data_IF_065091257842
#
_entry.id   IF_065091257842
#
_cell.length_a   1.000
_cell.length_b   1.000
_cell.length_c   1.000
_cell.angle_alpha   90.00
_cell.angle_beta   90.00
_cell.angle_gamma   90.00
#
_symmetry.space_group_name_H-M   'P 1'
#
loop_
_entity.id
_entity.type
_entity.pdbx_description
1 polymer ?
#
# COMPACT_ATOMS: atom_id res chain seq x y z
N UNK A 1 -1.92 37.43 -6.73
CA UNK A 1 -2.83 36.80 -5.23
C UNK A 1 -3.58 35.80 -6.30
N UNK A 2 -3.17 34.61 -6.05
CA UNK A 2 -4.85 33.84 -6.73
C UNK A 2 -4.19 32.43 -5.70
N UNK A 3 -4.99 32.30 -5.60
CA UNK A 3 -5.10 31.17 -4.13
C UNK A 3 -3.80 29.94 -3.68
N UNK A 4 -3.62 29.66 -3.22
CA UNK A 4 -2.74 28.58 -2.52
C UNK A 4 -3.03 27.42 -2.01
N UNK A 5 -4.49 27.27 -1.99
CA UNK A 5 -5.11 26.20 -1.29
C UNK A 5 -5.82 25.06 -2.03
N UNK A 6 -5.79 24.98 -3.17
CA UNK A 6 -6.63 23.97 -3.94
C UNK A 6 -5.73 22.41 -4.52
N UNK A 7 -5.24 22.36 -3.46
CA UNK A 7 -4.47 20.58 -3.12
C UNK A 7 -5.51 20.08 -1.45
N UNK A 8 -6.70 20.11 -1.98
CA UNK A 8 -7.67 19.39 -0.96
C UNK A 8 -7.19 17.71 -1.12
N UNK A 9 -7.07 17.44 0.42
CA UNK A 9 -6.56 15.70 0.49
C UNK A 9 -7.19 15.05 -0.15
N UNK A 10 -6.05 15.18 -1.18
CA UNK A 10 -5.82 13.33 -2.23
C UNK A 10 -5.17 12.58 -1.28
N UNK A 11 -6.36 11.70 -0.75
CA UNK A 11 -5.14 10.36 -0.47
C UNK A 11 -5.09 10.00 -1.13
N UNK A 12 -3.06 10.19 -1.05
CA UNK A 12 -2.19 9.46 -1.64
C UNK A 12 -1.75 8.35 -1.31
N UNK A 13 -3.07 7.50 -2.68
CA UNK A 13 -2.37 6.05 -2.46
C UNK A 13 -1.06 5.52 -2.43
N UNK A 14 -0.55 5.32 -1.47
CA UNK A 14 0.74 4.69 -1.39
C UNK A 14 1.13 4.34 -2.32
N UNK A 15 1.58 3.94 -2.85
CA UNK A 15 2.03 2.69 -3.71
C UNK A 15 3.24 2.86 -3.54
N UNK A 16 4.06 1.10 -3.31
CA UNK A 16 5.35 0.75 -2.93
C UNK A 16 5.87 0.32 -3.38
N UNK A 17 6.61 -0.17 -4.85
CA UNK A 17 7.25 -1.19 -5.85
C UNK A 17 7.87 -1.77 -4.66
N UNK A 18 7.37 -3.58 -4.87
CA UNK A 18 8.38 -4.56 -4.54
C UNK A 18 9.02 -5.38 -5.88
N UNK A 19 9.97 -5.64 -5.17
CA UNK A 19 11.19 -6.88 -5.94
C UNK A 19 9.94 -8.07 -6.74
N UNK A 20 9.27 -7.99 -6.81
CA UNK A 20 7.91 -8.68 -7.30
C UNK A 20 6.55 -8.27 -7.40
N UNK A 21 6.41 -7.38 -7.41
CA UNK A 21 5.21 -6.23 -7.72
C UNK A 21 4.97 -4.79 -7.17
N UNK A 22 3.84 -4.84 -6.38
CA UNK A 22 3.71 -3.23 -5.66
C UNK A 22 2.26 -3.44 -4.83
N UNK A 23 2.75 -2.81 -3.32
CA UNK A 23 2.00 -2.41 -2.74
C UNK A 23 0.84 -1.41 -2.66
N UNK A 24 -0.22 -1.38 -2.24
CA UNK A 24 -1.06 -0.01 -2.45
C UNK A 24 -1.72 0.29 -0.63
N UNK A 25 -1.66 1.41 -0.03
CA UNK A 25 -2.65 1.00 0.77
C UNK A 25 -4.15 2.01 0.34
N UNK A 26 -4.78 1.20 1.32
CA UNK A 26 -5.98 1.36 0.80
C UNK A 26 -6.89 2.06 1.82
N UNK A 27 -6.29 2.58 2.90
CA UNK A 27 -6.97 3.32 3.98
C UNK A 27 -7.37 1.98 5.29
N UNK A 28 -7.09 3.01 6.25
CA UNK A 28 -7.51 2.24 7.71
C UNK A 28 -7.00 1.13 8.15
N UNK A 29 -5.48 1.14 7.78
CA UNK A 29 -4.35 0.16 8.26
C UNK A 29 -4.53 -0.87 7.49
N UNK A 30 -5.08 -1.01 6.17
CA UNK A 30 -5.15 -1.66 5.68
C UNK A 30 -4.10 -1.62 4.20
N UNK A 31 -3.48 -3.06 3.36
CA UNK A 31 -2.77 -2.94 2.41
C UNK A 31 -3.27 -3.67 1.54
N UNK A 32 -3.03 -3.96 -0.08
CA UNK A 32 -3.30 -4.69 -0.79
C UNK A 32 -1.59 -4.81 -1.63
N UNK A 33 -0.86 -6.18 -1.87
CA UNK A 33 0.19 -6.25 -2.38
C UNK A 33 -0.03 -7.12 -3.86
N UNK A 34 0.19 -6.92 -4.69
CA UNK A 34 0.06 -7.20 -6.44
C UNK A 34 1.25 -8.13 -6.61
N UNK A 35 1.47 -8.84 -6.86
CA UNK A 35 2.91 -9.70 -7.45
C UNK A 35 2.60 -10.89 -8.17
N UNK A 36 3.42 -11.24 -9.19
CA UNK A 36 3.58 -12.50 -9.66
C UNK A 36 4.23 -13.18 -9.16
N UNK A 37 3.94 -14.21 -9.06
CA UNK A 37 4.22 -15.69 -8.40
C UNK A 37 4.05 -16.90 -9.25
N UNK A 38 5.22 -17.44 -9.43
CA UNK A 38 5.52 -18.39 -10.82
C UNK A 38 4.65 -18.44 -11.59
N UNK A 39 4.72 -16.97 -12.56
CA UNK A 39 4.31 -16.34 -13.44
C UNK A 39 2.41 -16.27 -13.23
N UNK A 40 2.09 -16.27 -12.34
CA UNK A 40 0.67 -15.93 -12.22
C UNK A 40 0.29 -15.01 -11.10
N UNK A 41 -0.76 -13.96 -11.53
CA UNK A 41 -0.69 -12.72 -10.85
C UNK A 41 -1.59 -12.94 -9.49
N UNK A 42 -0.87 -12.73 -8.44
CA UNK A 42 -1.63 -12.58 -7.16
C UNK A 42 -2.25 -11.65 -6.61
N UNK A 43 -2.96 -11.69 -5.61
CA UNK A 43 -3.40 -10.62 -4.63
C UNK A 43 -3.47 -10.52 -3.37
N UNK A 44 -2.69 -10.14 -2.47
CA UNK A 44 -2.66 -10.37 -0.96
C UNK A 44 -3.30 -9.39 -0.25
N UNK A 45 -4.49 -9.18 0.74
CA UNK A 45 -5.03 -8.50 1.23
C UNK A 45 -3.99 -8.69 3.02
N UNK A 46 -3.60 -7.51 3.17
CA UNK A 46 -3.14 -7.19 4.64
C UNK A 46 -3.02 -6.22 5.87
N UNK A 47 -3.21 -6.42 6.59
CA UNK A 47 -3.80 -5.52 7.62
C UNK A 47 -1.96 -5.01 8.51
N UNK A 48 -1.63 -3.40 9.21
CA UNK A 48 -1.09 -3.00 9.67
C UNK A 48 -0.39 -4.19 10.70
N UNK A 49 -1.24 -5.00 11.44
CA UNK A 49 -1.16 -5.88 12.35
C UNK A 49 -0.64 -6.62 12.05
N UNK A 50 -0.72 -7.60 10.22
CA UNK A 50 -0.20 -8.82 9.78
C UNK A 50 1.53 -8.33 9.70
N UNK A 51 1.54 -6.86 9.06
CA UNK A 51 2.95 -6.80 8.50
C UNK A 51 3.57 -6.39 9.58
N UNK A 52 3.22 -5.79 10.77
CA UNK A 52 3.96 -5.56 12.08
C UNK A 52 4.50 -7.13 12.42
N UNK A 53 3.58 -8.05 12.58
CA UNK A 53 3.83 -9.38 13.05
C UNK A 53 5.35 -10.03 11.83
N UNK A 54 4.42 -10.13 10.61
CA UNK A 54 6.02 -10.62 9.62
C UNK A 54 7.23 -9.95 9.77
N UNK A 55 7.22 -8.59 10.20
CA UNK A 55 8.65 -7.95 10.48
C UNK A 55 9.36 -8.26 12.10
N UNK A 56 8.67 -9.12 12.76
CA UNK A 56 8.64 -9.13 14.12
C UNK A 56 8.69 -8.15 14.71
N UNK A 57 8.62 -7.40 14.74
CA UNK A 57 7.96 -6.04 14.92
C UNK A 57 7.11 -5.93 16.41
N UNK A 58 7.11 -6.47 17.50
CA UNK A 58 6.33 -6.22 18.71
C UNK A 58 6.22 -5.38 19.23
#
# INVERSE_FOLDING_TARGET
MVDSDALGEVGRALRVALDDGYAEAMGDGMFVLFQEVDGEAQSLVLSEEDLRRMLGMC
#
